data_IF_018628800403
#
_entry.id   IF_018628800403
#
_cell.length_a   1.000
_cell.length_b   1.000
_cell.length_c   1.000
_cell.angle_alpha   90.00
_cell.angle_beta   90.00
_cell.angle_gamma   90.00
#
_symmetry.space_group_name_H-M   'P 1'
#
loop_
_entity.id
_entity.type
_entity.pdbx_description
1 polymer ?
#
# COMPACT_ATOMS: atom_id res chain seq x y z
N UNK A 1 31.19 -57.48 -39.47
CA UNK A 1 30.29 -57.54 -38.51
C UNK A 1 31.06 -56.62 -37.67
N UNK A 2 30.75 -54.44 -37.88
CA UNK A 2 31.29 -53.49 -37.41
C UNK A 2 30.31 -53.45 -36.14
N UNK A 3 30.66 -53.47 -34.97
CA UNK A 3 30.10 -53.04 -33.59
C UNK A 3 30.24 -51.50 -33.41
N UNK A 4 29.06 -50.68 -33.10
CA UNK A 4 28.91 -49.29 -33.36
C UNK A 4 29.23 -49.44 -31.62
N UNK A 5 30.08 -48.79 -31.05
CA UNK A 5 30.47 -48.36 -29.77
C UNK A 5 29.61 -47.05 -29.64
N UNK A 6 28.62 -46.44 -29.21
CA UNK A 6 28.19 -45.41 -28.98
C UNK A 6 28.30 -44.82 -27.47
N UNK A 7 29.25 -43.69 -27.57
CA UNK A 7 30.00 -42.89 -26.64
C UNK A 7 29.01 -42.34 -26.09
N UNK A 8 28.27 -42.58 -24.54
CA UNK A 8 27.28 -41.23 -23.71
C UNK A 8 28.02 -40.46 -23.01
N UNK A 9 28.02 -39.59 -23.66
CA UNK A 9 29.17 -37.94 -22.89
C UNK A 9 27.57 -37.52 -21.90
N UNK A 10 27.95 -37.89 -20.47
CA UNK A 10 27.43 -37.62 -19.34
C UNK A 10 27.72 -35.74 -19.63
N UNK A 11 27.29 -35.11 -19.92
CA UNK A 11 27.43 -33.62 -19.49
C UNK A 11 26.92 -33.05 -18.23
N UNK A 12 27.34 -32.87 -17.35
CA UNK A 12 27.79 -32.82 -15.92
C UNK A 12 26.98 -31.19 -15.90
N UNK A 13 25.93 -30.70 -16.12
CA UNK A 13 25.13 -29.77 -15.60
C UNK A 13 25.47 -28.82 -14.58
N UNK A 14 26.56 -28.53 -14.37
CA UNK A 14 26.72 -27.46 -13.14
C UNK A 14 25.68 -27.40 -12.72
N UNK A 15 24.59 -27.11 -11.78
CA UNK A 15 23.74 -26.64 -11.56
C UNK A 15 24.20 -24.75 -10.55
N UNK A 16 24.42 -23.94 -11.74
CA UNK A 16 24.80 -22.61 -10.92
C UNK A 16 23.35 -22.51 -10.06
N UNK A 17 24.14 -21.71 -8.89
CA UNK A 17 22.93 -21.60 -7.33
C UNK A 17 21.70 -20.75 -8.61
N UNK A 18 20.85 -20.83 -7.97
CA UNK A 18 19.62 -19.85 -8.34
C UNK A 18 19.89 -18.63 -7.63
N UNK A 19 20.63 -17.22 -8.14
CA UNK A 19 21.19 -16.00 -7.15
C UNK A 19 19.87 -15.59 -6.46
N UNK A 20 20.04 -16.06 -5.52
CA UNK A 20 18.76 -14.89 -4.95
C UNK A 20 17.96 -13.87 -5.30
N UNK A 21 16.89 -13.82 -6.09
CA UNK A 21 16.46 -12.73 -5.86
C UNK A 21 16.58 -10.95 -5.24
N UNK A 22 18.01 -10.43 -5.18
CA UNK A 22 17.58 -9.39 -4.33
C UNK A 22 16.52 -8.63 -4.58
N UNK A 23 15.41 -9.05 -5.51
CA UNK A 23 14.80 -7.58 -5.54
C UNK A 23 13.54 -7.95 -4.49
N UNK A 24 13.61 -6.22 -4.06
CA UNK A 24 12.43 -6.04 -2.80
C UNK A 24 10.91 -6.01 -3.79
N UNK A 25 9.62 -6.56 -3.19
CA UNK A 25 8.09 -6.04 -3.80
C UNK A 25 8.08 -5.95 -2.43
N UNK A 26 7.43 -3.79 -2.93
CA UNK A 26 6.85 -3.55 -1.77
C UNK A 26 5.38 -3.15 -2.51
N UNK A 27 4.31 -3.64 -1.24
CA UNK A 27 2.71 -3.24 -1.79
C UNK A 27 1.99 -1.92 -1.25
N UNK A 28 1.27 -1.37 -1.47
CA UNK A 28 0.72 -0.83 -1.07
C UNK A 28 -0.78 -0.68 -1.29
N UNK A 29 -2.08 -0.78 -0.42
CA UNK A 29 -3.40 -0.64 -0.88
C UNK A 29 -4.29 -0.20 0.59
N UNK A 30 -4.99 0.98 -0.61
CA UNK A 30 -6.43 1.43 0.66
C UNK A 30 -7.11 0.23 0.49
N UNK A 31 -7.73 -0.27 2.38
CA UNK A 31 -8.52 -1.34 2.38
C UNK A 31 -9.77 -1.41 2.57
N UNK A 32 -10.06 0.18 2.49
CA UNK A 32 -11.64 0.98 2.10
C UNK A 32 -12.45 0.13 3.54
N UNK A 33 -12.16 1.52 4.51
CA UNK A 33 -12.56 1.18 5.83
C UNK A 33 -12.67 -0.50 6.52
N UNK A 34 -11.03 -0.64 6.73
CA UNK A 34 -10.56 -2.34 7.29
C UNK A 34 -11.18 -1.70 8.73
N UNK A 35 -12.47 -1.60 9.33
CA UNK A 35 -12.75 -1.92 11.07
C UNK A 35 -12.73 -3.69 11.04
N UNK A 36 -13.07 -3.81 12.52
CA UNK A 36 -13.63 -5.13 13.03
C UNK A 36 -14.70 -4.98 13.32
N UNK A 37 -15.46 -6.25 13.63
CA UNK A 37 -16.87 -6.33 13.87
C UNK A 37 -17.86 -5.73 15.36
N UNK A 38 -16.15 -4.81 16.49
CA UNK A 38 -17.37 -4.50 17.88
C UNK A 38 -16.95 -3.58 17.41
N UNK A 39 -17.79 -2.51 18.16
CA UNK A 39 -17.84 -1.34 18.64
C UNK A 39 -17.22 -1.07 19.73
N UNK A 40 -15.64 -0.71 19.88
CA UNK A 40 -14.83 -0.64 20.50
C UNK A 40 -13.65 0.33 20.56
N UNK A 41 -13.40 0.90 19.45
CA UNK A 41 -12.82 2.18 19.12
C UNK A 41 -12.83 3.53 19.04
N UNK A 42 -12.44 4.35 19.32
CA UNK A 42 -12.88 5.90 19.04
C UNK A 42 -13.58 6.06 17.46
N UNK A 43 -14.45 7.03 17.55
CA UNK A 43 -14.73 7.78 16.36
C UNK A 43 -16.60 7.44 15.88
N UNK A 44 -17.08 8.27 14.85
CA UNK A 44 -18.46 7.73 14.69
C UNK A 44 -18.26 6.60 13.47
N UNK A 45 -16.92 6.55 12.83
CA UNK A 45 -17.77 4.89 11.86
C UNK A 45 -17.31 3.89 12.66
N UNK A 46 -16.42 3.82 13.73
CA UNK A 46 -16.32 2.54 14.32
C UNK A 46 -17.64 1.72 14.87
N UNK A 47 -18.90 2.85 15.35
CA UNK A 47 -20.09 2.51 15.90
C UNK A 47 -20.88 2.13 14.78
N UNK A 48 -20.65 2.50 13.44
CA UNK A 48 -21.34 2.41 12.12
C UNK A 48 -20.94 1.07 11.38
N UNK A 49 -19.57 1.02 11.71
CA UNK A 49 -18.57 -0.63 11.45
C UNK A 49 -19.01 -1.50 12.36
N UNK A 50 -19.39 -1.44 13.05
CA UNK A 50 -20.19 -2.99 14.38
C UNK A 50 -21.13 -3.93 13.88
N UNK A 51 -21.60 -4.72 14.26
CA UNK A 51 -22.35 -5.78 14.02
C UNK A 51 -23.84 -5.24 14.14
N UNK A 52 -23.87 -4.34 15.15
CA UNK A 52 -25.30 -3.62 15.51
C UNK A 52 -25.12 -2.19 14.45
N UNK A 53 -24.44 -1.77 14.38
CA UNK A 53 -24.12 -0.37 13.67
C UNK A 53 -25.21 -0.31 12.35
N UNK A 54 -25.16 0.74 11.79
CA UNK A 54 -25.70 0.79 10.22
C UNK A 54 -25.11 0.34 9.26
N UNK A 55 -23.95 0.00 9.14
CA UNK A 55 -23.12 -1.02 8.14
C UNK A 55 -23.73 -2.46 8.80
N UNK A 56 -24.11 -2.80 9.58
CA UNK A 56 -24.17 -3.79 10.01
C UNK A 56 -23.42 -5.06 9.73
N UNK A 57 -21.94 -4.58 10.52
CA UNK A 57 -20.61 -5.12 9.67
C UNK A 57 -20.23 -6.34 10.69
N UNK A 58 -21.12 -7.37 10.51
CA UNK A 58 -20.80 -8.76 11.42
C UNK A 58 -19.65 -9.31 11.20
N UNK A 59 -19.18 -10.08 12.08
CA UNK A 59 -18.15 -11.03 12.20
C UNK A 59 -17.99 -11.88 10.97
N UNK A 60 -18.81 -12.13 10.55
CA UNK A 60 -18.81 -13.45 9.14
C UNK A 60 -18.70 -12.10 8.06
N UNK A 61 -18.88 -11.02 8.08
CA UNK A 61 -18.51 -10.04 6.92
C UNK A 61 -17.32 -9.63 6.81
N UNK A 62 -16.32 -9.12 8.18
CA UNK A 62 -15.18 -9.19 8.37
C UNK A 62 -14.18 -10.05 8.17
N UNK A 63 -14.13 -11.30 8.30
CA UNK A 63 -13.51 -12.75 8.18
C UNK A 63 -13.47 -12.93 6.15
N UNK A 64 -14.70 -13.08 5.88
CA UNK A 64 -14.81 -12.38 4.47
C UNK A 64 -14.15 -11.80 3.82
N UNK A 65 -14.15 -10.33 4.40
CA UNK A 65 -13.10 -9.35 3.49
C UNK A 65 -11.48 -9.77 3.76
N UNK A 66 -11.15 -10.15 5.17
CA UNK A 66 -9.82 -10.68 5.70
C UNK A 66 -9.48 -11.89 4.68
N UNK A 67 -10.34 -13.35 4.19
CA UNK A 67 -9.98 -14.13 3.52
C UNK A 67 -9.86 -14.04 1.83
N UNK A 68 -10.61 -12.82 1.52
CA UNK A 68 -10.28 -12.19 0.36
C UNK A 68 -9.10 -11.44 0.20
N UNK A 69 -9.05 -10.41 1.38
CA UNK A 69 -8.14 -9.27 1.13
C UNK A 69 -6.00 -10.27 1.21
N UNK A 70 -6.63 -11.48 2.13
CA UNK A 70 -5.12 -12.71 2.21
C UNK A 70 -5.67 -13.19 0.67
N UNK A 71 -7.15 -13.54 -0.50
CA UNK A 71 -5.98 -14.05 -1.34
C UNK A 71 -5.47 -13.29 -2.35
N UNK A 72 -6.14 -11.93 -2.28
CA UNK A 72 -5.47 -11.07 -2.85
C UNK A 72 -3.94 -10.74 -2.81
N UNK A 73 -3.52 -10.83 -1.69
CA UNK A 73 -2.14 -10.65 -1.03
C UNK A 73 -1.44 -12.25 -1.88
N UNK A 74 -2.06 -13.35 -1.82
CA UNK A 74 -1.33 -14.52 -2.35
C UNK A 74 -1.47 -14.71 -3.61
N UNK A 75 -2.07 -13.70 -4.26
CA UNK A 75 -2.69 -14.10 -5.89
C UNK A 75 -1.33 -12.64 -6.17
N UNK A 76 -0.84 -11.47 -5.67
CA UNK A 76 0.45 -10.79 -5.94
C UNK A 76 1.58 -11.54 -5.42
N UNK A 77 1.96 -12.52 -4.49
CA UNK A 77 2.97 -13.19 -4.58
C UNK A 77 2.99 -14.35 -5.23
N UNK A 78 2.01 -15.06 -5.97
CA UNK A 78 1.81 -15.96 -7.48
C UNK A 78 2.67 -15.32 -8.19
N UNK A 79 1.82 -13.81 -9.06
CA UNK A 79 2.32 -12.68 -9.70
C UNK A 79 3.64 -12.97 -9.98
N UNK A 80 4.56 -12.40 -8.99
CA UNK A 80 5.65 -11.97 -8.75
C UNK A 80 6.60 -13.18 -8.26
N UNK A 81 6.32 -14.23 -8.00
CA UNK A 81 7.31 -14.98 -7.95
C UNK A 81 7.49 -15.16 -6.13
N UNK A 82 6.83 -14.22 -5.52
CA UNK A 82 7.43 -14.19 -3.56
C UNK A 82 6.72 -13.18 -2.97
N UNK A 83 6.28 -13.38 -1.65
CA UNK A 83 5.81 -12.66 -0.94
C UNK A 83 5.94 -11.09 -0.88
N UNK A 84 5.29 -10.48 -0.28
CA UNK A 84 5.74 -8.81 -0.57
C UNK A 84 6.24 -8.58 0.90
N UNK A 85 7.25 -8.11 0.46
CA UNK A 85 8.32 -7.51 1.46
C UNK A 85 7.69 -6.81 2.57
N UNK A 86 7.37 -6.01 2.09
CA UNK A 86 6.47 -4.83 2.54
C UNK A 86 5.13 -4.59 1.89
N UNK A 87 4.06 -4.60 3.17
CA UNK A 87 2.66 -3.53 2.59
C UNK A 87 2.24 -2.76 3.14
N UNK A 88 2.16 -1.37 2.76
CA UNK A 88 1.49 -0.33 2.99
C UNK A 88 0.45 -0.70 2.98
N UNK A 89 -0.25 0.31 4.09
CA UNK A 89 -2.13 0.08 4.29
C UNK A 89 -2.54 1.52 4.41
N UNK A 90 -3.99 1.75 4.49
CA UNK A 90 -4.68 2.60 4.61
C UNK A 90 -6.15 2.53 4.94
N UNK A 91 -6.96 3.30 5.27
CA UNK A 91 -8.17 3.12 5.84
C UNK A 91 -8.19 1.82 7.01
N UNK A 92 -7.19 1.58 7.93
CA UNK A 92 -7.17 0.70 8.74
C UNK A 92 -7.80 1.41 10.54
N UNK A 93 -8.67 0.35 11.07
CA UNK A 93 -9.31 1.20 12.02
C UNK A 93 -7.90 1.06 13.36
N UNK A 94 -7.16 -0.46 13.41
CA UNK A 94 -6.47 -0.25 14.61
C UNK A 94 -5.12 -1.62 14.54
N UNK A 95 -4.59 -1.66 15.15
CA UNK A 95 -3.03 -2.82 15.16
C UNK A 95 -3.97 -4.19 15.52
N UNK A 96 -4.87 -3.93 16.38
CA UNK A 96 -5.59 -5.12 16.45
C UNK A 96 -6.86 -6.01 15.40
N UNK A 97 -6.80 -5.14 14.47
CA UNK A 97 -7.79 -5.45 13.22
C UNK A 97 -6.81 -6.60 12.50
N UNK A 98 -5.57 -5.83 12.46
CA UNK A 98 -4.27 -6.11 11.77
C UNK A 98 -4.00 -7.55 11.85
N UNK A 99 -3.47 -7.82 13.39
CA UNK A 99 -3.64 -9.05 14.24
C UNK A 99 -4.49 -10.03 13.76
N UNK A 100 -5.80 -9.31 13.61
CA UNK A 100 -7.32 -10.50 13.66
C UNK A 100 -6.97 -10.83 12.08
N UNK A 101 -6.46 -10.06 10.98
CA UNK A 101 -6.52 -10.35 9.39
C UNK A 101 -5.29 -11.56 9.45
N UNK A 102 -4.44 -10.88 10.24
CA UNK A 102 -2.89 -12.04 10.05
C UNK A 102 -3.10 -13.57 10.24
N UNK A 103 -3.48 -13.38 11.91
CA UNK A 103 -3.62 -14.69 12.92
C UNK A 103 -5.11 -15.88 12.21
N UNK A 104 -6.04 -15.19 11.57
CA UNK A 104 -7.11 -15.73 10.62
C UNK A 104 -6.95 -16.23 9.27
N UNK A 105 -5.52 -15.86 9.10
CA UNK A 105 -5.52 -16.40 7.72
C UNK A 105 -4.21 -17.05 7.36
N UNK A 106 -4.50 -16.72 5.87
CA UNK A 106 -2.64 -17.89 5.31
C UNK A 106 -1.77 -16.75 5.78
N UNK A 107 -1.53 -15.26 5.79
CA UNK A 107 -0.94 -14.72 6.08
C UNK A 107 -0.04 -14.80 7.55
N UNK A 108 -0.88 -15.35 8.27
CA UNK A 108 -0.32 -15.80 9.50
C UNK A 108 0.93 -16.46 9.60
N UNK A 109 1.45 -17.51 8.24
CA UNK A 109 2.65 -18.13 8.03
C UNK A 109 3.76 -17.62 7.87
N UNK A 110 3.48 -16.13 7.44
CA UNK A 110 4.28 -14.99 7.33
C UNK A 110 4.68 -14.56 8.21
N UNK A 111 5.74 -14.18 8.76
CA UNK A 111 6.81 -13.64 9.95
C UNK A 111 6.33 -11.76 9.85
N UNK A 112 5.07 -11.52 9.44
CA UNK A 112 5.05 -9.96 9.30
C UNK A 112 5.11 -8.97 10.79
N UNK A 113 5.98 -8.13 10.45
CA UNK A 113 5.82 -7.50 11.37
C UNK A 113 4.91 -6.64 11.56
N UNK A 114 4.02 -5.35 12.20
CA UNK A 114 3.32 -4.55 12.63
C UNK A 114 3.53 -3.05 12.44
N UNK A 115 3.73 -1.89 12.08
CA UNK A 115 3.90 -0.86 12.11
C UNK A 115 2.71 -0.04 12.62
N UNK A 116 1.84 0.76 13.50
CA UNK A 116 0.78 1.25 13.35
C UNK A 116 0.63 2.17 14.72
N UNK A 117 0.03 3.32 14.41
CA UNK A 117 -0.32 3.99 15.47
C UNK A 117 -1.70 4.85 15.36
N UNK A 118 -1.90 4.90 16.19
CA UNK A 118 -3.60 5.62 16.40
C UNK A 118 -3.75 7.26 15.90
N UNK A 119 -4.37 7.73 15.22
CA UNK A 119 -4.14 8.88 14.71
C UNK A 119 -5.29 9.88 14.94
N UNK A 120 -5.25 11.31 15.04
CA UNK A 120 -6.39 12.25 14.89
C UNK A 120 -7.76 12.36 14.34
N UNK A 121 -7.33 11.47 13.31
CA UNK A 121 -8.84 10.95 12.07
C UNK A 121 -10.29 10.87 12.76
N UNK A 122 -11.26 11.90 12.44
CA UNK A 122 -12.35 11.89 12.97
C UNK A 122 -13.28 10.40 12.36
N UNK A 123 -12.90 9.76 11.74
CA UNK A 123 -13.46 8.46 11.11
C UNK A 123 -13.14 7.05 11.92
N UNK A 124 -11.61 7.51 12.80
CA UNK A 124 -10.60 6.29 13.55
C UNK A 124 -10.13 5.79 12.46
N UNK A 125 -9.26 6.20 11.35
CA UNK A 125 -9.14 5.14 10.59
C UNK A 125 -7.59 5.91 10.31
N UNK A 126 -6.77 4.97 9.89
CA UNK A 126 -5.37 5.36 9.70
C UNK A 126 -4.12 4.36 8.52
N UNK A 127 -3.16 4.96 8.68
CA UNK A 127 -1.99 4.10 7.98
C UNK A 127 -1.18 2.79 8.76
N UNK A 128 -0.80 2.35 8.13
CA UNK A 128 0.12 1.01 8.68
C UNK A 128 1.01 0.60 7.76
N UNK A 129 1.87 -0.32 8.31
CA UNK A 129 2.87 -0.99 7.63
C UNK A 129 2.87 -2.55 7.95
N UNK A 130 3.18 -3.53 7.33
CA UNK A 130 3.39 -4.48 7.61
C UNK A 130 4.83 -5.15 6.78
N UNK A 131 5.89 -5.46 7.71
CA UNK A 131 7.20 -5.75 7.16
C UNK A 131 7.56 -7.70 7.14
N UNK A 132 8.01 -7.97 6.32
CA UNK A 132 8.87 -9.38 6.43
C UNK A 132 9.98 -9.76 7.22
N UNK A 133 9.50 -9.95 8.85
CA UNK A 133 11.03 -9.72 10.07
C UNK A 133 11.89 -11.00 9.61
N UNK A 134 11.20 -11.86 8.54
CA UNK A 134 13.03 -12.57 8.44
C UNK A 134 13.85 -11.64 7.08
N UNK A 135 13.45 -10.53 6.44
CA UNK A 135 14.18 -10.09 6.11
C UNK A 135 14.76 -8.58 5.86
N UNK A 136 13.82 -8.14 7.04
CA UNK A 136 14.27 -6.66 7.85
C UNK A 136 14.20 -6.69 9.41
N UNK A 137 15.72 -6.01 9.94
CA UNK A 137 15.48 -5.67 11.18
C UNK A 137 14.81 -4.38 11.04
N UNK A 138 13.93 -4.23 12.22
CA UNK A 138 13.46 -3.11 12.83
C UNK A 138 14.54 -1.94 13.34
N UNK A 139 14.54 -0.76 12.99
CA UNK A 139 15.50 0.41 13.64
C UNK A 139 14.58 1.03 14.62
N UNK A 140 13.68 1.83 13.87
CA UNK A 140 12.39 2.93 14.44
C UNK A 140 11.20 3.27 13.78
N UNK A 141 10.06 3.53 14.16
CA UNK A 141 9.57 4.46 13.53
C UNK A 141 8.50 5.77 14.54
N UNK A 142 8.61 6.77 13.64
CA UNK A 142 7.79 7.88 13.96
C UNK A 142 6.25 8.26 13.19
N UNK A 143 5.49 8.99 13.91
CA UNK A 143 4.75 9.52 13.07
C UNK A 143 4.60 11.30 13.23
N UNK A 144 4.13 11.86 12.03
CA UNK A 144 3.93 13.30 11.94
C UNK A 144 2.71 13.56 11.93
N UNK A 145 2.28 14.62 12.97
CA UNK A 145 0.21 15.10 13.02
C UNK A 145 0.83 16.53 11.40
N UNK A 146 0.22 15.97 10.77
CA UNK A 146 -0.32 17.43 9.75
C UNK A 146 -0.71 18.38 10.37
N UNK A 147 -0.18 19.94 10.05
CA UNK A 147 -0.77 20.64 10.34
C UNK A 147 -0.94 21.58 9.35
N UNK A 148 -2.38 22.60 9.64
CA UNK A 148 -2.96 23.27 8.77
C UNK A 148 -2.89 24.81 9.56
N UNK A 149 -2.82 25.79 8.86
CA UNK A 149 -2.43 27.43 9.31
C UNK A 149 -2.33 27.47 10.75
N UNK A 150 -1.68 26.33 11.12
CA UNK A 150 -0.31 26.04 12.93
C UNK A 150 -0.64 25.34 13.41
N UNK A 151 -2.20 24.82 13.23
CA UNK A 151 -3.03 24.08 14.06
C UNK A 151 -3.01 22.52 13.60
N UNK A 152 -2.76 21.65 14.58
CA UNK A 152 -2.87 20.30 14.36
C UNK A 152 -4.14 19.66 13.34
N UNK A 153 -3.56 18.92 12.33
CA UNK A 153 -5.43 18.47 11.69
C UNK A 153 -5.48 17.45 12.14
N UNK A 154 -6.85 17.34 12.28
CA UNK A 154 -7.74 16.20 12.37
C UNK A 154 -7.89 15.18 11.23
N UNK A 155 -6.50 14.51 11.02
CA UNK A 155 -6.70 13.44 10.25
C UNK A 155 -5.95 12.41 10.11
N UNK A 156 -5.17 11.61 9.04
CA UNK A 156 -4.40 10.46 9.59
C UNK A 156 -3.09 10.89 9.42
N UNK A 157 -2.18 10.39 10.23
CA UNK A 157 -0.83 11.32 10.60
C UNK A 157 -0.38 10.29 9.17
N UNK A 158 1.09 11.03 9.55
CA UNK A 158 2.24 10.43 8.23
C UNK A 158 3.45 9.26 9.30
N UNK A 159 3.17 7.93 8.91
CA UNK A 159 4.07 6.95 9.24
C UNK A 159 4.87 6.90 8.75
N UNK A 160 6.30 6.92 8.93
CA UNK A 160 7.71 6.87 8.86
C UNK A 160 8.03 5.20 9.77
N UNK A 161 8.89 4.69 9.00
CA UNK A 161 9.39 3.17 9.49
C UNK A 161 10.35 2.88 8.59
N UNK A 162 11.91 3.52 9.60
CA UNK A 162 12.73 2.69 8.94
C UNK A 162 13.32 1.37 9.71
N UNK A 163 13.74 0.25 8.17
CA UNK A 163 14.15 -0.63 8.42
C UNK A 163 15.33 -1.15 7.94
N UNK A 164 16.12 -1.74 8.61
CA UNK A 164 17.32 -2.45 7.96
C UNK A 164 17.35 -3.62 7.34
N UNK A 165 18.35 -3.19 5.95
CA UNK A 165 18.09 -4.79 5.53
C UNK A 165 19.71 -5.05 4.95
N UNK A 166 20.43 -5.87 5.34
CA UNK A 166 21.66 -6.24 5.48
C UNK A 166 23.16 -5.40 5.17
N UNK A 167 22.20 -4.23 6.70
CA UNK A 167 23.17 -3.31 7.16
C UNK A 167 23.00 -1.98 6.20
N UNK A 168 21.77 -1.90 5.54
CA UNK A 168 21.27 -0.70 4.76
C UNK A 168 20.03 -0.03 5.04
N UNK A 169 19.71 0.71 6.11
CA UNK A 169 18.41 1.91 5.74
C UNK A 169 17.71 1.91 5.18
N UNK A 170 16.47 1.55 4.67
CA UNK A 170 15.46 2.62 3.86
C UNK A 170 14.40 2.24 4.74
N UNK A 171 13.95 3.85 4.38
CA UNK A 171 12.68 4.34 5.28
C UNK A 171 11.42 4.44 4.43
N UNK A 172 10.64 3.55 4.73
CA UNK A 172 9.32 3.74 4.26
C UNK A 172 7.97 4.70 4.87
N UNK A 173 7.41 5.49 4.23
CA UNK A 173 6.72 6.44 4.84
C UNK A 173 5.14 5.51 3.66
N UNK A 174 4.15 5.97 4.63
CA UNK A 174 2.73 5.75 4.46
C UNK A 174 2.19 6.31 4.84
N UNK A 175 1.26 7.30 3.60
CA UNK A 175 0.15 8.65 3.94
C UNK A 175 -1.45 7.99 3.33
N UNK A 176 -2.15 8.66 4.03
CA UNK A 176 -3.33 9.24 3.56
C UNK A 176 -3.63 10.59 3.43
N UNK A 177 -3.78 11.08 2.45
CA UNK A 177 -3.91 12.51 2.28
C UNK A 177 -5.81 12.69 2.54
N UNK A 178 -6.12 13.64 2.88
CA UNK A 178 -7.05 14.18 2.80
C UNK A 178 -8.32 14.21 1.34
N UNK A 179 -9.56 13.59 1.54
CA UNK A 179 -10.33 12.91 0.15
C UNK A 179 -11.08 14.49 -0.28
N UNK A 180 -11.05 14.62 -1.71
CA UNK A 180 -11.75 15.26 -2.31
C UNK A 180 -13.58 15.67 -2.13
N UNK A 181 -13.94 14.62 -1.32
CA UNK A 181 -15.03 14.82 -0.71
C UNK A 181 -15.48 16.21 -0.25
N UNK A 182 -16.43 16.58 -0.85
CA UNK A 182 -16.88 17.62 -0.17
C UNK A 182 -16.56 18.94 -1.25
N UNK A 183 -15.79 18.49 -2.57
CA UNK A 183 -15.44 19.36 -3.35
C UNK A 183 -13.75 19.42 -3.43
N UNK A 184 -12.87 19.68 -4.41
CA UNK A 184 -11.97 19.69 -4.25
C UNK A 184 -11.16 20.84 -3.96
N UNK A 185 -11.70 22.19 -4.07
CA UNK A 185 -11.14 23.53 -3.93
C UNK A 185 -11.16 23.29 -2.49
N UNK A 186 -11.88 22.94 -1.73
CA UNK A 186 -12.08 23.08 -0.27
C UNK A 186 -11.06 22.43 0.43
N UNK A 187 -10.71 20.92 -0.14
CA UNK A 187 -10.00 20.12 0.16
C UNK A 187 -8.69 19.90 -0.03
N UNK A 188 -8.06 20.73 -1.36
CA UNK A 188 -7.12 21.34 -1.63
C UNK A 188 -5.84 21.60 -0.67
N UNK A 189 -6.11 23.34 0.00
CA UNK A 189 -5.19 23.71 1.17
C UNK A 189 -4.88 22.36 1.76
N UNK A 190 -5.79 21.85 2.66
CA UNK A 190 -5.61 20.69 3.52
C UNK A 190 -4.93 19.24 2.93
N UNK A 191 -4.71 19.13 1.61
CA UNK A 191 -3.83 18.31 1.07
C UNK A 191 -2.32 18.90 0.63
N UNK A 192 -2.50 20.09 0.33
CA UNK A 192 -0.99 20.78 -0.02
C UNK A 192 -0.49 20.97 1.72
N UNK A 193 -1.26 20.63 2.82
CA UNK A 193 -0.60 20.74 4.23
C UNK A 193 0.11 19.66 4.47
N UNK A 194 -0.75 18.50 4.23
CA UNK A 194 -0.19 17.09 4.41
C UNK A 194 1.12 16.81 3.15
N UNK A 195 0.79 17.48 2.05
CA UNK A 195 1.73 17.35 1.38
C UNK A 195 3.44 18.17 1.61
N UNK A 196 3.24 19.37 2.11
CA UNK A 196 4.33 19.98 2.67
C UNK A 196 5.00 18.95 4.22
N UNK A 197 3.97 18.74 4.77
CA UNK A 197 4.54 17.68 5.82
C UNK A 197 5.49 16.49 5.47
N UNK A 198 5.02 16.04 4.19
CA UNK A 198 5.76 14.48 3.93
C UNK A 198 6.98 15.29 3.34
N UNK A 199 7.17 16.33 2.69
CA UNK A 199 8.02 16.99 2.23
C UNK A 199 9.34 17.34 2.91
N UNK A 200 8.87 17.51 3.98
CA UNK A 200 9.66 18.21 4.94
C UNK A 200 10.32 16.70 5.91
N UNK A 201 9.62 15.49 5.77
CA UNK A 201 10.33 14.69 6.02
C UNK A 201 11.27 13.91 5.62
N UNK A 202 10.71 13.62 4.19
CA UNK A 202 11.36 13.48 3.34
C UNK A 202 12.57 14.24 2.80
N UNK A 203 13.13 15.67 3.14
CA UNK A 203 14.15 16.65 3.17
C UNK A 203 14.89 16.37 4.12
N UNK A 204 14.15 16.20 5.39
CA UNK A 204 14.64 15.75 6.79
C UNK A 204 16.13 14.78 6.61
N UNK A 205 15.35 13.60 5.93
CA UNK A 205 15.94 12.54 5.52
C UNK A 205 17.22 12.69 4.91
N UNK A 206 16.84 13.09 3.69
CA UNK A 206 18.06 13.17 2.84
C UNK A 206 18.97 14.41 3.29
N UNK A 207 18.77 14.84 3.57
CA UNK A 207 19.79 16.00 4.59
C UNK A 207 20.57 15.37 5.77
N UNK A 208 19.95 14.45 6.27
CA UNK A 208 20.63 13.38 7.18
C UNK A 208 21.42 12.41 6.47
N UNK A 209 21.15 11.99 5.55
CA UNK A 209 21.55 11.23 4.41
C UNK A 209 21.69 11.25 3.36
N UNK A 210 22.42 11.66 1.90
CA UNK A 210 22.23 12.16 0.90
C UNK A 210 22.19 11.25 0.03
N UNK A 211 22.11 9.66 0.91
CA UNK A 211 22.39 8.19 -0.28
C UNK A 211 20.62 7.70 0.72
N UNK A 212 20.26 8.30 1.38
CA UNK A 212 18.88 7.77 1.85
C UNK A 212 17.84 7.13 1.08
N UNK A 213 17.68 5.90 1.27
CA UNK A 213 17.00 5.37 0.33
C UNK A 213 15.29 5.37 1.06
N UNK A 214 14.22 6.09 0.68
CA UNK A 214 12.98 6.42 1.01
C UNK A 214 12.16 6.00 -0.09
N UNK A 215 10.97 4.97 0.25
CA UNK A 215 9.71 4.78 -0.35
C UNK A 215 8.67 5.78 0.16
N UNK A 216 8.13 6.40 -0.12
CA UNK A 216 6.67 7.07 0.14
C UNK A 216 5.70 6.26 -0.56
N UNK A 217 4.64 6.24 0.27
CA UNK A 217 3.46 5.84 -0.60
C UNK A 217 2.53 5.29 0.13
N UNK A 218 1.23 6.07 -0.49
CA UNK A 218 0.01 6.31 -0.32
C UNK A 218 -1.18 6.69 -0.89
N UNK A 219 -2.66 6.29 -0.31
CA UNK A 219 -3.53 7.45 -0.55
C UNK A 219 -3.05 8.83 -1.06
N UNK A 220 -3.25 9.27 -2.15
CA UNK A 220 -2.50 10.72 -2.11
C UNK A 220 -4.00 11.59 -2.53
N UNK A 221 -5.35 10.98 -2.89
CA UNK A 221 -6.31 11.29 -2.98
C UNK A 221 -6.42 12.55 -4.49
N UNK A 222 -5.16 12.67 -5.10
CA UNK A 222 -5.08 13.47 -6.50
C UNK A 222 -4.43 12.43 -7.25
N UNK A 223 -4.44 12.88 -8.76
CA UNK A 223 -3.82 12.67 -9.96
C UNK A 223 -2.17 12.49 -9.78
N UNK A 224 -1.39 12.23 -10.49
CA UNK A 224 -0.26 12.32 -10.87
C UNK A 224 0.57 13.99 -11.00
N UNK A 225 -0.69 14.34 -11.60
CA UNK A 225 -0.11 15.48 -12.44
C UNK A 225 -0.44 16.88 -11.68
N UNK A 226 -0.47 16.66 -10.57
CA UNK A 226 -1.36 17.45 -9.56
C UNK A 226 -0.17 18.25 -8.66
N UNK A 227 -0.28 19.71 -9.00
CA UNK A 227 0.90 20.74 -8.80
C UNK A 227 1.63 20.74 -7.42
N UNK A 228 0.79 20.24 -6.51
CA UNK A 228 1.32 19.93 -4.96
C UNK A 228 2.62 18.52 -5.01
N UNK A 229 2.38 17.83 -6.22
CA UNK A 229 3.44 16.77 -5.53
C UNK A 229 4.92 18.01 -6.51
N UNK A 230 5.38 19.04 -6.80
CA UNK A 230 6.47 19.91 -7.00
C UNK A 230 7.18 19.87 -5.94
N UNK A 231 6.29 19.44 -4.83
CA UNK A 231 7.15 19.89 -3.26
C UNK A 231 8.29 18.59 -2.98
N UNK A 232 7.99 17.83 -4.02
CA UNK A 232 8.89 16.78 -4.02
C UNK A 232 9.60 16.66 -5.16
N UNK A 233 10.04 17.74 -5.91
CA UNK A 233 10.70 17.98 -6.85
C UNK A 233 12.35 18.04 -6.06
N UNK A 234 13.49 17.14 -6.84
CA UNK A 234 14.84 16.88 -6.54
C UNK A 234 14.79 16.56 -5.22
N UNK A 235 13.57 15.81 -4.49
CA UNK A 235 13.93 14.86 -3.12
C UNK A 235 13.20 13.61 -3.79
N UNK A 236 12.41 13.25 -4.19
CA UNK A 236 11.43 11.92 -4.89
C UNK A 236 11.39 12.10 -6.60
N UNK A 237 11.44 10.54 -6.54
CA UNK A 237 10.40 10.57 -7.98
C UNK A 237 9.53 9.89 -7.87
N UNK A 238 8.30 10.31 -8.80
CA UNK A 238 7.20 9.79 -9.11
C UNK A 238 7.40 8.59 -9.84
N UNK A 239 6.82 7.36 -9.05
CA UNK A 239 6.80 6.34 -10.50
C UNK A 239 5.84 6.30 -10.89
N UNK A 240 4.89 6.74 -10.48
CA UNK A 240 3.32 6.53 -11.30
C UNK A 240 2.96 7.68 -12.20
N UNK A 241 3.55 8.12 -13.00
CA UNK A 241 3.71 9.48 -13.81
C UNK A 241 2.99 8.55 -15.26
N UNK A 242 4.01 7.57 -15.74
CA UNK A 242 4.15 6.85 -16.64
C UNK A 242 2.85 6.21 -17.18
N UNK A 243 2.71 5.43 -15.60
CA UNK A 243 1.02 4.80 -15.71
C UNK A 243 0.01 5.85 -16.21
N UNK A 244 -0.12 6.73 -15.26
CA UNK A 244 -1.26 7.68 -15.79
C UNK A 244 -1.71 8.66 -16.69
N UNK A 245 -0.13 8.39 -18.03
CA UNK A 245 0.17 9.09 -19.06
C UNK A 245 -0.88 7.97 -19.74
N UNK A 246 -0.91 6.50 -19.68
CA UNK A 246 -1.25 5.78 -20.69
C UNK A 246 -2.71 5.67 -19.95
N UNK A 247 -3.11 6.25 -19.14
CA UNK A 247 -4.83 6.01 -19.14
C UNK A 247 -5.18 5.09 -18.10
N UNK A 248 -3.93 4.41 -17.30
CA UNK A 248 -4.09 3.65 -16.39
C UNK A 248 -4.48 4.14 -14.04
N UNK A 249 -5.37 3.56 -13.36
CA UNK A 249 -5.85 3.97 -12.41
C UNK A 249 -6.04 2.92 -11.32
N UNK A 250 -6.00 3.76 -10.28
CA UNK A 250 -6.14 2.53 -9.02
C UNK A 250 -7.47 2.53 -8.25
N UNK A 251 -8.66 3.65 -8.98
CA UNK A 251 -9.96 3.95 -8.54
C UNK A 251 -10.89 3.81 -9.66
N UNK A 252 -12.11 3.45 -9.19
CA UNK A 252 -12.73 3.57 -10.82
C UNK A 252 -14.05 4.87 -10.30
N UNK A 253 -14.31 5.84 -11.08
CA UNK A 253 -15.31 7.03 -10.40
C UNK A 253 -16.03 6.81 -11.85
N UNK A 254 -17.82 7.26 -11.97
CA UNK A 254 -18.15 7.67 -13.23
C UNK A 254 -17.62 6.35 -14.55
N UNK A 255 -17.22 5.99 -14.72
CA UNK A 255 -16.22 5.28 -15.49
C UNK A 255 -15.17 5.58 -16.14
N UNK A 256 -14.43 6.43 -15.66
CA UNK A 256 -13.30 7.08 -15.76
C UNK A 256 -11.95 6.58 -14.52
N UNK A 257 -10.60 6.17 -14.98
CA UNK A 257 -9.81 5.89 -14.04
C UNK A 257 -9.31 6.94 -13.22
N UNK A 258 -9.01 7.47 -12.09
CA UNK A 258 -8.15 8.07 -11.60
C UNK A 258 -7.01 6.99 -10.67
N UNK A 259 -5.68 8.13 -10.99
CA UNK A 259 -4.26 6.94 -10.08
C UNK A 259 -4.05 8.28 -8.98
N UNK A 260 -5.20 7.18 -7.77
CA UNK A 260 -4.84 8.42 -6.59
C UNK A 260 -3.93 7.41 -5.81
N UNK A 261 -3.45 5.97 -6.10
CA UNK A 261 -2.40 5.87 -4.77
C UNK A 261 -1.32 5.61 -5.57
N UNK A 262 -0.18 5.71 -5.23
CA UNK A 262 1.52 6.28 -5.60
C UNK A 262 2.34 5.81 -4.92
N UNK A 263 3.33 5.73 -5.81
CA UNK A 263 4.72 5.68 -4.83
C UNK A 263 5.53 6.69 -5.51
N UNK A 264 6.34 7.22 -4.58
CA UNK A 264 7.36 8.39 -4.43
C UNK A 264 8.24 7.77 -4.08
N UNK A 265 9.92 7.84 -4.85
CA UNK A 265 11.26 7.37 -4.55
C UNK A 265 12.25 8.19 -4.34
N UNK A 266 13.61 7.90 -3.39
CA UNK A 266 14.62 8.95 -3.77
C UNK A 266 14.91 8.20 -4.74
N UNK A 267 16.01 9.20 -5.71
CA UNK A 267 16.64 9.09 -6.97
C UNK A 267 17.73 7.71 -7.20
N UNK A 268 18.58 7.39 -5.70
CA UNK A 268 19.06 6.13 -6.00
C UNK A 268 18.74 4.99 -6.07
N UNK A 269 17.06 4.72 -5.31
CA UNK A 269 15.96 3.75 -5.73
C UNK A 269 15.28 4.04 -6.90
N UNK A 270 14.72 5.03 -7.52
CA UNK A 270 14.01 5.40 -8.99
C UNK A 270 14.49 4.60 -9.95
N UNK A 271 16.10 4.43 -10.17
CA UNK A 271 16.84 3.65 -10.94
C UNK A 271 16.43 2.15 -11.11
N UNK A 272 16.59 1.58 -10.09
CA UNK A 272 16.36 0.38 -10.32
C UNK A 272 14.34 -0.12 -9.70
N UNK A 273 13.66 0.98 -10.29
CA UNK A 273 12.42 0.11 -9.30
C UNK A 273 11.49 0.59 -10.55
N UNK A 274 10.56 0.05 -10.51
CA UNK A 274 9.44 0.46 -11.29
C UNK A 274 7.84 0.17 -10.57
N UNK A 275 6.76 0.88 -10.58
CA UNK A 275 5.26 0.18 -10.60
C UNK A 275 4.81 -0.41 -11.38
N UNK A 276 3.75 -0.91 -10.76
CA UNK A 276 2.41 -1.71 -11.20
C UNK A 276 1.07 -1.30 -10.57
N UNK A 277 0.10 -1.58 -10.81
CA UNK A 277 -0.95 -1.21 -10.54
C UNK A 277 -1.82 -2.67 -10.96
N UNK A 278 -1.69 -3.26 -9.81
CA UNK A 278 -2.50 -4.87 -9.64
C UNK A 278 -4.25 -4.96 -10.10
N UNK A 279 -4.62 -5.41 -10.94
CA UNK A 279 -6.38 -5.81 -11.25
C UNK A 279 -6.50 -6.82 -11.00
N UNK A 280 -6.51 -7.85 -9.85
CA UNK A 280 -6.48 -8.83 -9.18
C UNK A 280 -7.44 -9.39 -9.75
N UNK A 281 -7.95 -10.45 -10.28
CA UNK A 281 -9.09 -10.76 -11.50
C UNK A 281 -10.68 -11.00 -10.65
N UNK A 282 -10.30 -11.41 -9.26
CA UNK A 282 -11.71 -11.85 -8.57
C UNK A 282 -11.96 -10.80 -7.77
N UNK A 283 -11.10 -9.89 -8.07
CA UNK A 283 -11.62 -8.33 -7.22
C UNK A 283 -11.82 -7.51 -7.96
N UNK A 284 -12.71 -7.78 -8.91
CA UNK A 284 -13.01 -6.85 -10.35
C UNK A 284 -13.91 -7.28 -11.14
N UNK A 285 -15.10 -6.80 -10.87
CA UNK A 285 -16.37 -6.49 -10.71
C UNK A 285 -16.86 -5.72 -12.42
N UNK A 286 -18.03 -6.23 -13.17
CA UNK A 286 -18.12 -5.83 -14.23
C UNK A 286 -18.94 -4.19 -13.70
N UNK A 287 -18.76 -3.07 -14.09
CA UNK A 287 -19.54 -2.34 -14.01
C UNK A 287 -20.69 -2.25 -14.87
N UNK A 288 -21.76 -1.98 -14.13
CA UNK A 288 -23.20 -2.05 -14.54
C UNK A 288 -23.75 -0.75 -14.97
N UNK A 289 -23.12 0.51 -14.81
CA UNK A 289 -23.59 1.67 -15.41
C UNK A 289 -22.84 2.12 -16.38
N UNK A 290 -21.29 1.73 -16.71
CA UNK A 290 -20.19 2.09 -17.58
C UNK A 290 -19.55 0.91 -18.08
N UNK A 291 -19.10 1.05 -19.03
CA UNK A 291 -18.72 -0.27 -19.61
C UNK A 291 -16.78 -0.61 -18.90
N UNK A 292 -17.06 -1.54 -19.13
CA UNK A 292 -15.80 -1.89 -18.65
C UNK A 292 -15.94 -2.82 -16.90
N UNK A 293 -14.54 -2.74 -16.31
CA UNK A 293 -14.71 -3.06 -15.13
C UNK A 293 -13.96 -2.21 -13.81
N UNK A 294 -14.73 -2.20 -12.74
CA UNK A 294 -13.97 -1.59 -11.76
C UNK A 294 -13.74 -2.39 -10.67
N UNK A 295 -13.04 -1.96 -9.44
CA UNK A 295 -12.65 -2.92 -8.09
C UNK A 295 -14.27 -3.03 -7.27
N UNK A 296 -13.84 -4.14 -7.00
CA UNK A 296 -14.89 -4.85 -6.16
C UNK A 296 -14.75 -4.78 -4.41
N UNK A 297 -15.83 -3.48 -4.33
CA UNK A 297 -15.85 -2.66 -3.13
C UNK A 297 -16.79 -3.36 -1.93
N UNK A 298 -17.16 -3.48 -0.62
CA UNK A 298 -17.55 -3.65 0.33
C UNK A 298 -18.65 -3.76 0.49
N UNK A 299 -19.04 -2.02 -0.07
CA UNK A 299 -20.46 -1.46 0.19
C UNK A 299 -20.75 -0.87 -1.38
N UNK A 300 -21.98 -0.86 -1.61
CA UNK A 300 -21.79 0.22 -2.80
C UNK A 300 -23.54 1.02 -2.10
N UNK A 301 -23.48 2.01 -1.57
CA UNK A 301 -24.17 3.16 -0.67
C UNK A 301 -24.37 2.28 0.46
N UNK A 302 -25.61 2.18 1.17
CA UNK A 302 -25.56 1.43 2.07
C UNK A 302 -25.52 -0.10 2.29
N UNK A 303 -25.85 -0.73 0.75
CA UNK A 303 -25.82 -2.55 0.14
C UNK A 303 -23.98 -2.70 0.75
N UNK A 304 -24.44 -3.62 1.50
CA UNK A 304 -22.90 -5.00 1.45
C UNK A 304 -23.06 -5.46 0.35
N UNK A 305 -21.69 -5.27 -0.43
CA UNK A 305 -22.07 -6.14 -2.04
C UNK A 305 -20.13 -7.37 -1.65
N UNK A 306 -19.38 -7.08 -0.63
CA UNK A 306 -19.14 -7.89 -0.42
C UNK A 306 -18.14 -8.19 -1.22
N UNK A 307 -16.99 -7.47 -1.18
CA UNK A 307 -15.83 -7.50 -2.16
C UNK A 307 -15.08 -6.82 -0.83
N UNK A 308 -13.87 -5.94 -1.64
CA UNK A 308 -12.64 -5.93 -0.44
C UNK A 308 -12.52 -4.33 -0.50
N UNK A 309 -12.03 -3.45 -1.61
CA UNK A 309 -12.28 -2.24 -1.60
C UNK A 309 -11.88 -1.59 -2.86
N UNK A 310 -12.78 -0.82 -2.76
CA UNK A 310 -12.72 0.38 -4.09
C UNK A 310 -11.70 0.76 -4.49
N UNK A 311 -10.42 0.32 -4.59
CA UNK A 311 -8.80 0.46 -4.67
C UNK A 311 -8.29 -0.59 -5.27
N UNK A 312 -7.45 -0.61 -6.55
CA UNK A 312 -6.61 -1.40 -6.68
C UNK A 312 -5.63 -1.60 -6.04
N UNK A 313 -5.25 -2.67 -5.50
CA UNK A 313 -3.31 -2.41 -4.95
C UNK A 313 -2.25 -2.36 -5.93
N UNK A 314 -1.43 -1.18 -5.56
CA UNK A 314 -0.21 -1.00 -6.40
C UNK A 314 0.83 -1.94 -5.41
N UNK A 315 1.77 -2.20 -6.39
CA UNK A 315 3.11 -2.81 -6.33
C UNK A 315 4.39 -2.08 -6.60
N UNK A 316 5.38 -1.86 -6.08
CA UNK A 316 6.99 -1.20 -6.62
C UNK A 316 7.73 -2.38 -6.40
N UNK A 317 8.36 -2.98 -7.80
CA UNK A 317 9.73 -3.42 -7.84
C UNK A 317 10.64 -3.21 -7.59
N UNK A 318 11.79 -3.07 -6.84
CA UNK A 318 13.07 -2.76 -6.33
C UNK A 318 14.09 -3.59 -6.53
N UNK A 319 15.07 -3.08 -7.38
CA UNK A 319 16.28 -4.21 -7.59
C UNK A 319 17.33 -3.51 -6.71
N UNK A 320 17.93 -4.12 -5.89
CA UNK A 320 18.94 -3.54 -4.26
C UNK A 320 20.14 -3.62 -5.39
N UNK A 321 21.19 -2.56 -5.55
CA UNK A 321 22.48 -2.91 -5.87
C UNK A 321 22.99 -3.35 -5.13
N UNK A 322 23.88 -4.33 -4.95
CA UNK A 322 24.52 -4.88 -3.88
C UNK A 322 25.68 -3.82 -3.42
#
# INVERSE_FOLDING_TARGET
>A
MLGLMILLSFLSGTFTGCEKDDSLLVMFWNMENFFDYRDGGEGPSDKDFSSFGKRRWTKRRFHVKCDLASKAVMWVADHYGKMPDIIGLCEVENANVLHKWLDNTLLGKIDYGIVHYDSGDRRGIDVALLYDKSRFGYVHSSVTVPRHDGEAMKTRDILEVCLDRSGKNIHFIVNHHPSKFGGAIRSGPKRQSVMKTLAMICDSISCADRNARIVAMGDFNDNPDGEQFDMLEGILVNQSLALYERGEGTIRFQGKWDLIDMFFVSPSVSICSYMEIVKVPFLMVRDNTYTGFKPFRTYSGPRYIGGVSDHCPIVLIMKMKQ
#
